data_IF_134715309025
#
_entry.id   IF_134715309025
#
_cell.length_a   1.000
_cell.length_b   1.000
_cell.length_c   1.000
_cell.angle_alpha   90.00
_cell.angle_beta   90.00
_cell.angle_gamma   90.00
#
_symmetry.space_group_name_H-M   'P 1'
#
loop_
_entity.id
_entity.type
_entity.pdbx_description
1 polymer ?
#
# COMPACT_ATOMS: atom_id res chain seq x y z
N UNK A 1 24.44 10.59 -7.81
CA UNK A 1 25.15 8.97 -7.48
C UNK A 1 24.64 8.21 -7.63
N UNK A 2 25.72 7.17 -7.86
CA UNK A 2 25.90 5.72 -8.77
C UNK A 2 25.46 5.06 -7.09
N UNK A 3 24.33 4.19 -7.15
CA UNK A 3 24.39 3.06 -6.47
C UNK A 3 25.37 1.67 -6.48
N UNK A 4 25.85 1.57 -5.45
CA UNK A 4 26.82 0.33 -5.59
C UNK A 4 26.28 -1.28 -5.18
N UNK A 5 25.13 -0.96 -5.43
CA UNK A 5 24.25 -2.26 -5.15
C UNK A 5 23.83 -3.08 -6.59
N UNK A 6 22.96 -2.16 -7.57
CA UNK A 6 22.56 -1.93 -9.10
C UNK A 6 22.83 -1.19 -9.79
N UNK A 7 23.97 -0.22 -9.49
CA UNK A 7 24.63 0.69 -10.35
C UNK A 7 23.55 1.93 -11.15
N UNK A 8 22.40 1.60 -10.86
CA UNK A 8 21.62 3.21 -11.06
C UNK A 8 22.25 4.02 -10.80
N UNK A 9 22.01 5.30 -11.67
CA UNK A 9 22.19 7.18 -11.49
C UNK A 9 21.06 7.58 -10.71
N UNK A 10 20.90 7.73 -9.47
CA UNK A 10 20.31 8.37 -8.62
C UNK A 10 20.78 9.76 -8.97
N UNK A 11 19.23 10.51 -8.57
CA UNK A 11 19.87 12.47 -7.93
C UNK A 11 20.44 12.64 -7.09
N UNK A 12 21.28 13.52 -7.45
CA UNK A 12 22.56 13.95 -6.17
C UNK A 12 20.86 14.10 -4.98
N UNK A 13 21.80 13.55 -3.57
CA UNK A 13 20.72 13.80 -2.35
C UNK A 13 20.08 12.59 -2.13
N UNK A 14 19.71 11.47 -3.19
CA UNK A 14 18.75 10.82 -3.08
C UNK A 14 19.08 9.47 -1.34
N UNK A 15 18.02 9.32 -0.25
CA UNK A 15 18.51 8.48 0.80
C UNK A 15 18.58 7.22 0.01
N UNK A 16 18.20 6.61 -1.01
CA UNK A 16 17.66 5.21 -1.60
C UNK A 16 17.81 5.26 -2.94
N UNK A 17 18.00 4.11 -3.50
CA UNK A 17 17.88 3.82 -4.86
C UNK A 17 16.85 3.61 -5.38
N UNK A 18 16.67 4.64 -6.48
CA UNK A 18 15.00 4.52 -7.21
C UNK A 18 15.14 2.63 -7.86
N UNK A 19 15.89 2.32 -8.05
CA UNK A 19 15.61 0.62 -8.76
C UNK A 19 15.73 -0.26 -7.85
N UNK A 20 16.77 -0.26 -6.56
CA UNK A 20 16.84 -1.44 -6.05
C UNK A 20 16.22 -1.24 -4.61
N UNK A 21 16.14 0.16 -3.99
CA UNK A 21 15.50 0.90 -2.68
C UNK A 21 16.59 0.35 -1.79
N UNK A 22 18.03 0.01 -2.31
CA UNK A 22 19.16 -0.22 -1.16
C UNK A 22 19.68 1.52 -0.36
N UNK A 23 20.13 1.66 0.28
CA UNK A 23 20.79 3.08 0.96
C UNK A 23 21.91 3.12 0.10
N UNK A 24 21.74 4.70 -0.56
CA UNK A 24 22.90 5.52 -1.46
C UNK A 24 24.36 5.54 -0.60
N UNK A 25 23.77 5.98 0.53
CA UNK A 25 24.79 7.02 1.71
C UNK A 25 25.21 6.02 2.66
N UNK A 26 26.99 5.00 3.01
CA UNK A 26 26.92 4.27 3.72
C UNK A 26 27.63 4.74 4.97
N UNK A 27 27.51 3.63 6.32
CA UNK A 27 28.63 3.90 7.33
C UNK A 27 28.37 4.85 8.64
N UNK A 28 27.95 5.40 8.34
CA UNK A 28 27.85 6.35 9.76
C UNK A 28 26.75 6.49 10.45
N UNK A 29 26.25 6.03 10.77
CA UNK A 29 25.28 5.57 11.67
C UNK A 29 25.57 3.99 12.26
N UNK A 30 26.53 3.44 13.15
CA UNK A 30 26.21 2.40 13.92
C UNK A 30 25.73 3.01 15.62
N UNK A 31 24.62 2.54 16.68
CA UNK A 31 24.32 2.67 18.12
C UNK A 31 24.69 1.53 18.69
N UNK A 32 25.42 1.24 19.30
CA UNK A 32 25.74 0.77 20.34
C UNK A 32 24.72 1.29 21.79
N UNK A 33 23.36 0.47 21.59
CA UNK A 33 23.29 0.80 23.34
C UNK A 33 22.34 -0.73 23.74
N UNK A 34 22.85 -1.51 24.88
CA UNK A 34 22.04 -2.40 25.37
C UNK A 34 20.97 -3.12 25.73
N UNK A 35 20.91 -4.48 25.37
CA UNK A 35 19.08 -5.02 25.07
C UNK A 35 18.71 -4.74 26.58
N UNK A 36 17.58 -4.24 26.45
CA UNK A 36 16.73 -5.07 27.80
C UNK A 36 14.66 -5.40 27.01
N UNK A 37 14.94 -6.57 27.13
CA UNK A 37 13.63 -6.78 26.51
C UNK A 37 12.71 -6.74 27.36
N UNK A 38 11.48 -5.84 26.88
CA UNK A 38 10.27 -6.15 27.53
C UNK A 38 8.96 -6.14 26.10
N UNK A 39 8.20 -6.72 26.15
CA UNK A 39 6.97 -7.09 24.79
C UNK A 39 6.08 -5.61 25.42
N UNK A 40 5.39 -5.49 24.29
CA UNK A 40 3.78 -5.67 23.66
C UNK A 40 3.23 -3.85 23.79
N UNK A 41 2.18 -3.47 22.61
CA UNK A 41 1.06 -2.94 22.27
C UNK A 41 1.39 -1.59 22.43
N UNK A 42 1.20 -0.97 20.71
CA UNK A 42 0.15 -0.05 21.06
C UNK A 42 0.66 1.57 19.75
N UNK A 43 -0.25 1.47 19.10
CA UNK A 43 -0.76 2.58 18.30
C UNK A 43 0.29 4.21 18.27
N UNK A 44 0.26 4.44 16.73
CA UNK A 44 -0.04 5.85 16.29
C UNK A 44 0.59 6.87 16.52
N UNK A 45 1.77 7.41 15.55
CA UNK A 45 1.51 8.51 14.77
C UNK A 45 3.11 8.75 15.55
N UNK A 46 3.58 10.33 14.00
CA UNK A 46 4.14 11.25 14.63
C UNK A 46 5.75 11.24 14.10
N UNK A 47 6.24 12.11 13.02
CA UNK A 47 7.62 12.91 12.88
C UNK A 47 8.45 13.27 13.87
N UNK A 48 9.97 12.70 12.94
CA UNK A 48 11.04 13.41 13.11
C UNK A 48 11.41 14.30 14.18
N UNK A 49 13.24 14.50 14.31
CA UNK A 49 14.00 14.15 13.63
C UNK A 49 15.42 13.91 14.98
N UNK A 50 16.63 13.32 14.24
CA UNK A 50 18.09 13.03 14.81
C UNK A 50 18.72 12.37 15.66
N UNK A 51 20.08 12.09 15.44
CA UNK A 51 21.35 11.42 16.39
C UNK A 51 21.84 9.95 15.99
N UNK A 52 23.00 10.37 15.80
CA UNK A 52 24.36 9.32 16.09
C UNK A 52 24.93 8.95 17.24
N UNK A 53 26.06 7.81 17.86
CA UNK A 53 27.31 7.64 17.20
C UNK A 53 27.60 5.89 17.74
N UNK A 54 28.34 5.20 16.46
CA UNK A 54 29.33 4.22 16.33
C UNK A 54 29.36 2.56 17.28
N UNK A 55 30.38 1.84 16.30
CA UNK A 55 30.57 0.57 15.91
C UNK A 55 30.95 -0.46 17.09
N UNK A 56 30.04 -1.89 16.91
CA UNK A 56 31.10 -3.20 17.08
C UNK A 56 30.21 -4.16 16.39
N UNK A 57 31.54 -4.92 15.64
CA UNK A 57 31.08 -6.08 14.48
C UNK A 57 31.62 -7.91 15.12
N UNK A 58 29.98 -8.15 16.12
CA UNK A 58 30.79 -9.58 16.13
C UNK A 58 29.27 -10.56 15.89
N UNK A 59 29.21 -11.68 14.54
CA UNK A 59 27.92 -12.39 14.09
C UNK A 59 27.26 -11.98 12.89
N UNK A 60 26.95 -12.63 12.04
CA UNK A 60 26.42 -12.43 10.90
C UNK A 60 25.01 -11.85 11.06
N UNK A 61 24.52 -10.55 11.27
CA UNK A 61 23.19 -10.74 11.54
C UNK A 61 22.91 -9.57 9.94
N UNK A 62 22.12 -9.37 9.21
CA UNK A 62 22.36 -8.82 7.66
C UNK A 62 21.93 -7.33 8.63
N UNK A 63 22.35 -6.17 9.03
CA UNK A 63 21.96 -5.23 9.39
C UNK A 63 21.60 -4.14 8.35
N UNK A 64 20.20 -4.59 7.96
CA UNK A 64 19.33 -3.98 7.08
C UNK A 64 18.91 -2.51 7.55
N UNK A 65 19.93 -1.98 6.50
CA UNK A 65 20.13 -0.25 7.00
C UNK A 65 18.34 0.37 6.82
N UNK A 66 18.59 1.96 7.10
CA UNK A 66 17.39 2.32 7.45
C UNK A 66 16.23 2.13 6.46
N UNK A 67 15.28 1.09 6.38
CA UNK A 67 14.23 1.21 5.26
C UNK A 67 13.48 1.95 4.87
N UNK A 68 13.31 2.11 3.19
CA UNK A 68 12.04 3.18 2.78
C UNK A 68 10.84 3.07 3.64
N UNK A 69 10.03 3.92 3.16
CA UNK A 69 8.38 4.07 4.07
C UNK A 69 7.56 3.34 2.91
N UNK A 70 6.67 2.86 3.67
CA UNK A 70 5.61 2.10 2.56
C UNK A 70 4.97 3.26 0.98
N UNK A 71 5.38 4.10 1.48
CA UNK A 71 4.67 5.11 0.03
C UNK A 71 6.00 5.37 -0.99
N UNK A 72 6.73 5.60 -0.53
CA UNK A 72 8.16 5.78 -1.44
C UNK A 72 8.45 4.49 -2.01
N UNK A 73 8.29 3.35 -1.32
CA UNK A 73 7.71 2.21 -2.00
C UNK A 73 7.26 1.83 -3.18
N UNK A 74 5.80 2.11 -3.09
CA UNK A 74 4.65 1.56 -3.98
C UNK A 74 5.29 3.20 -5.28
N UNK A 75 6.40 3.68 -5.23
CA UNK A 75 6.33 5.28 -6.00
C UNK A 75 7.49 4.85 -7.18
N UNK A 76 7.88 3.83 -7.30
CA UNK A 76 8.87 3.26 -7.88
C UNK A 76 8.80 2.88 -9.22
N UNK A 77 9.57 2.99 -10.02
CA UNK A 77 8.80 2.59 -11.62
C UNK A 77 8.38 1.20 -11.42
N UNK A 78 9.00 0.18 -10.93
CA UNK A 78 8.92 -1.23 -10.83
C UNK A 78 7.03 -1.14 -10.61
N UNK A 79 6.35 -0.65 -9.91
CA UNK A 79 5.02 -0.71 -8.97
C UNK A 79 4.23 0.46 -10.30
N UNK A 80 4.99 0.60 -11.23
CA UNK A 80 4.11 1.96 -12.01
C UNK A 80 3.02 1.15 -12.48
N UNK A 81 3.04 -0.52 -12.89
CA UNK A 81 1.86 -0.94 -13.89
C UNK A 81 0.80 -1.50 -12.51
N UNK A 82 1.04 -1.91 -11.32
CA UNK A 82 -0.01 -2.08 -10.32
C UNK A 82 -0.32 -0.79 -9.56
N UNK A 83 0.48 0.35 -9.83
CA UNK A 83 -0.33 1.90 -9.63
C UNK A 83 -1.38 2.27 -10.64
N UNK A 84 -1.76 2.11 -11.97
CA UNK A 84 -2.17 2.41 -12.76
C UNK A 84 -3.08 1.65 -12.90
N UNK A 85 -3.17 0.44 -12.76
CA UNK A 85 -4.29 -0.40 -12.73
C UNK A 85 -4.87 -0.39 -11.25
N UNK A 86 -4.24 -0.39 -10.13
CA UNK A 86 -5.13 0.30 -8.56
C UNK A 86 -5.67 1.77 -9.26
N UNK A 87 -5.31 2.89 -9.77
CA UNK A 87 -5.63 4.43 -9.72
C UNK A 87 -6.72 3.89 -11.10
N UNK A 88 -6.56 3.24 -11.62
CA UNK A 88 -7.73 2.76 -12.82
C UNK A 88 -9.00 2.41 -12.54
N UNK A 89 -8.90 1.73 -11.59
CA UNK A 89 -10.20 0.56 -10.92
C UNK A 89 -10.39 1.63 -10.08
N UNK A 90 -10.06 2.47 -9.31
CA UNK A 90 -10.20 3.51 -7.91
C UNK A 90 -11.03 4.39 -8.75
N UNK A 91 -10.59 5.12 -9.61
CA UNK A 91 -11.58 5.94 -10.59
C UNK A 91 -12.66 5.63 -10.66
N UNK A 92 -12.42 4.60 -11.53
CA UNK A 92 -13.85 3.76 -12.21
C UNK A 92 -15.21 3.16 -10.73
N UNK A 93 -14.34 3.01 -9.52
CA UNK A 93 -14.99 2.83 -8.25
C UNK A 93 -15.94 4.11 -7.96
N UNK A 94 -14.99 5.11 -7.73
CA UNK A 94 -15.57 6.69 -7.64
C UNK A 94 -16.61 7.25 -8.19
N UNK A 95 -16.10 7.25 -9.98
CA UNK A 95 -17.18 7.31 -10.63
C UNK A 95 -18.98 7.05 -10.63
N UNK A 96 -18.92 5.60 -10.47
CA UNK A 96 -19.83 4.47 -10.50
C UNK A 96 -20.46 4.90 -8.73
N UNK A 97 -19.77 4.80 -7.80
CA UNK A 97 -20.68 5.78 -6.41
C UNK A 97 -20.97 6.89 -6.29
N UNK A 98 -20.55 7.91 -7.49
CA UNK A 98 -21.18 9.13 -7.22
C UNK A 98 -22.41 8.85 -8.07
N UNK A 99 -22.31 8.19 -9.24
CA UNK A 99 -23.66 7.42 -9.68
C UNK A 99 -25.10 7.08 -8.86
N UNK A 100 -24.37 5.70 -8.27
CA UNK A 100 -25.44 5.29 -7.41
C UNK A 100 -25.62 6.23 -6.57
N UNK A 101 -24.90 7.03 -5.90
CA UNK A 101 -25.45 8.69 -4.61
C UNK A 101 -26.48 8.86 -5.33
N UNK A 102 -26.26 9.67 -6.24
CA UNK A 102 -27.38 10.51 -7.19
C UNK A 102 -28.70 9.81 -7.42
N UNK A 103 -28.40 8.56 -7.68
CA UNK A 103 -29.68 7.68 -7.43
C UNK A 103 -30.38 7.57 -6.73
N UNK A 104 -29.52 6.90 -5.30
CA UNK A 104 -30.07 6.61 -4.29
C UNK A 104 -30.95 8.41 -3.78
N UNK A 105 -30.26 9.23 -3.73
CA UNK A 105 -30.75 10.68 -3.28
C UNK A 105 -32.10 11.18 -4.75
N UNK A 106 -31.90 10.50 -5.32
CA UNK A 106 -33.16 11.11 -6.48
C UNK A 106 -34.49 10.43 -6.15
N UNK A 107 -34.18 9.56 -5.43
CA UNK A 107 -35.73 8.21 -4.12
C UNK A 107 -35.70 8.81 -3.21
N UNK A 108 -35.24 10.25 -2.72
CA UNK A 108 -35.36 10.63 -1.52
C UNK A 108 -34.89 9.20 -0.46
N UNK A 109 -33.98 8.34 -1.04
CA UNK A 109 -33.35 7.40 0.03
C UNK A 109 -32.13 7.75 0.73
N UNK A 110 -31.64 7.04 1.39
CA UNK A 110 -30.34 7.82 2.15
C UNK A 110 -29.37 6.89 1.51
N UNK A 111 -28.53 7.37 1.14
CA UNK A 111 -27.35 6.75 0.44
C UNK A 111 -26.20 6.12 1.19
N UNK A 112 -26.65 5.09 2.11
CA UNK A 112 -25.45 4.99 2.92
C UNK A 112 -24.13 3.91 2.03
N UNK A 113 -25.09 2.91 0.77
CA UNK A 113 -24.01 2.33 0.08
C UNK A 113 -23.68 3.22 -1.07
N UNK A 114 -23.78 3.93 -2.02
CA UNK A 114 -23.28 5.21 -2.63
C UNK A 114 -22.18 5.59 -1.83
N UNK A 115 -22.27 6.22 -0.66
CA UNK A 115 -21.29 7.17 0.39
C UNK A 115 -20.34 6.74 0.76
N UNK A 116 -20.12 4.80 1.53
CA UNK A 116 -19.26 4.25 1.61
C UNK A 116 -18.27 3.67 0.32
N UNK A 117 -18.97 3.69 -0.51
CA UNK A 117 -18.07 3.18 -1.94
C UNK A 117 -17.00 4.67 -2.05
N UNK A 118 -17.73 5.62 -2.48
CA UNK A 118 -17.10 6.97 -2.29
C UNK A 118 -15.52 7.23 -1.16
N UNK A 119 -16.11 6.88 -0.23
CA UNK A 119 -15.10 6.63 0.87
C UNK A 119 -13.59 5.56 0.98
N UNK A 120 -14.56 4.33 0.37
CA UNK A 120 -13.62 3.42 -0.12
C UNK A 120 -12.64 3.73 -1.03
N UNK A 121 -13.00 4.49 -2.55
CA UNK A 121 -12.74 4.47 -3.51
C UNK A 121 -11.39 5.30 -2.82
N UNK A 122 -11.72 6.41 -2.18
CA UNK A 122 -10.93 7.82 -1.68
C UNK A 122 -9.61 7.24 -1.40
N UNK A 123 -9.79 6.05 -0.22
CA UNK A 123 -8.96 5.90 0.97
C UNK A 123 -8.04 4.51 0.22
N UNK A 124 -8.71 3.90 -1.08
CA UNK A 124 -7.61 2.94 -1.57
C UNK A 124 -6.65 3.71 -2.37
N UNK A 125 -7.02 4.91 -3.09
CA UNK A 125 -6.33 6.06 -3.91
C UNK A 125 -5.01 6.40 -2.96
N UNK A 126 -5.02 6.92 -1.77
CA UNK A 126 -4.08 7.19 -1.05
C UNK A 126 -3.24 6.47 -0.43
N UNK A 127 -4.46 5.06 -0.24
CA UNK A 127 -3.31 3.95 1.11
C UNK A 127 -2.91 3.12 -0.04
N UNK A 128 -3.15 2.21 -0.98
CA UNK A 128 -3.08 1.70 -2.06
C UNK A 128 -3.32 0.48 -0.91
N UNK A 129 -4.01 0.42 -0.16
CA UNK A 129 -4.38 -0.38 1.05
C UNK A 129 -5.06 -2.34 0.71
N UNK A 130 -4.44 -3.34 0.81
CA UNK A 130 -5.10 -4.45 0.91
C UNK A 130 -6.43 -4.71 1.85
N UNK A 131 -6.66 -3.83 3.04
CA UNK A 131 -7.55 -3.96 3.77
C UNK A 131 -9.23 -3.24 2.95
N UNK A 132 -8.77 -2.05 2.27
CA UNK A 132 -9.94 -1.62 1.55
C UNK A 132 -10.09 -2.05 -0.13
N UNK A 133 -9.12 -3.00 -0.76
CA UNK A 133 -9.24 -3.68 -1.46
C UNK A 133 -10.72 -4.76 -0.95
N UNK A 134 -10.34 -5.42 0.08
CA UNK A 134 -11.33 -6.45 0.54
C UNK A 134 -12.64 -5.59 0.88
N UNK A 135 -12.21 -4.63 1.56
CA UNK A 135 -13.58 -4.18 2.22
C UNK A 135 -14.49 -4.00 0.54
N UNK A 136 -13.99 -3.14 -0.40
CA UNK A 136 -14.56 -3.31 -2.19
C UNK A 136 -14.72 -4.58 -2.33
N UNK A 137 -14.41 -6.24 -2.37
CA UNK A 137 -14.85 -7.12 -2.93
C UNK A 137 -16.42 -7.47 -1.76
N UNK A 138 -15.51 -7.49 -0.52
CA UNK A 138 -16.73 -7.78 0.37
C UNK A 138 -18.39 -6.83 -0.04
N UNK A 139 -17.88 -5.72 0.02
CA UNK A 139 -19.70 -4.73 -0.32
C UNK A 139 -19.99 -5.17 -1.90
N UNK A 140 -19.22 -5.56 -2.89
CA UNK A 140 -19.33 -6.18 -4.00
C UNK A 140 -20.44 -7.37 -4.19
N UNK A 141 -20.06 -8.26 -2.95
CA UNK A 141 -20.42 -9.60 -2.59
C UNK A 141 -21.41 -9.24 -1.92
N UNK A 142 -21.93 -8.81 -0.99
CA UNK A 142 -23.41 -8.42 -0.31
C UNK A 142 -24.60 -7.89 -1.61
N UNK A 143 -24.25 -6.95 -2.35
CA UNK A 143 -24.69 -5.87 -3.37
C UNK A 143 -25.18 -6.89 -4.30
N UNK A 144 -24.38 -8.01 -4.79
CA UNK A 144 -24.77 -9.09 -5.79
C UNK A 144 -25.84 -10.17 -4.63
N UNK A 145 -25.43 -10.25 -3.33
CA UNK A 145 -26.38 -11.27 -3.05
C UNK A 145 -27.90 -10.85 -2.44
N UNK A 146 -27.80 -9.43 -2.31
CA UNK A 146 -29.20 -8.57 -2.32
C UNK A 146 -29.83 -8.40 -3.68
N UNK A 147 -28.61 -8.37 -4.65
CA UNK A 147 -29.38 -8.02 -5.75
C UNK A 147 -30.02 -9.69 -6.47
N UNK A 148 -29.94 -10.53 -6.37
CA UNK A 148 -30.44 -11.64 -6.92
C UNK A 148 -31.33 -11.92 -5.57
N UNK A 149 -31.58 -11.71 -4.83
CA UNK A 149 -32.89 -11.75 -3.65
C UNK A 149 -33.76 -10.78 -4.30
N UNK A 150 -33.48 -9.43 -4.07
CA UNK A 150 -34.56 -8.56 -4.78
C UNK A 150 -34.88 -8.57 -6.12
N UNK A 151 -33.93 -8.58 -6.69
CA UNK A 151 -34.67 -8.44 -8.47
C UNK A 151 -34.66 -9.83 -8.95
N UNK A 152 -33.97 -10.95 -8.70
CA UNK A 152 -34.06 -11.85 -9.32
C UNK A 152 -32.68 -11.86 -10.28
N UNK A 153 -32.16 -10.76 -10.22
CA UNK A 153 -31.03 -10.70 -11.37
C UNK A 153 -29.73 -10.15 -10.90
N UNK A 154 -28.29 -11.18 -11.36
CA UNK A 154 -27.11 -10.61 -10.42
C UNK A 154 -26.55 -9.12 -10.63
N UNK A 155 -26.84 -8.71 -9.91
CA UNK A 155 -26.22 -6.95 -10.28
C UNK A 155 -25.17 -7.23 -9.48
N UNK A 156 -24.27 -5.99 -9.64
CA UNK A 156 -22.95 -5.77 -8.73
C UNK A 156 -21.85 -7.20 -9.25
N UNK A 157 -21.92 -7.83 -10.15
CA UNK A 157 -20.65 -8.58 -10.27
C UNK A 157 -19.47 -8.01 -10.97
N UNK A 158 -19.40 -6.80 -11.79
CA UNK A 158 -18.56 -5.95 -11.39
C UNK A 158 -17.82 -4.92 -10.62
N UNK A 159 -18.07 -5.08 -9.36
CA UNK A 159 -17.70 -4.64 -7.94
C UNK A 159 -17.17 -5.91 -7.45
N UNK A 160 -17.48 -7.09 -7.84
CA UNK A 160 -16.52 -8.66 -7.55
C UNK A 160 -15.40 -8.97 -8.22
N UNK A 161 -15.48 -8.53 -9.83
CA UNK A 161 -14.47 -8.43 -10.53
C UNK A 161 -13.36 -7.36 -10.15
N UNK A 162 -13.66 -6.00 -9.86
CA UNK A 162 -12.93 -5.37 -9.71
C UNK A 162 -12.32 -5.12 -8.60
N UNK A 163 -12.93 -6.07 -7.90
CA UNK A 163 -12.65 -6.07 -6.13
C UNK A 163 -11.57 -7.23 -6.46
N UNK A 164 -11.97 -8.48 -6.44
CA UNK A 164 -10.91 -9.19 -6.95
C UNK A 164 -9.51 -8.80 -7.18
N UNK A 165 -9.26 -8.56 -8.96
CA UNK A 165 -8.37 -7.93 -8.98
C UNK A 165 -7.51 -6.70 -8.05
N UNK A 166 -8.32 -5.75 -7.80
CA UNK A 166 -7.47 -5.20 -6.65
C UNK A 166 -6.94 -5.86 -5.67
N UNK A 167 -8.04 -7.10 -4.92
CA UNK A 167 -7.08 -7.75 -3.71
C UNK A 167 -6.14 -8.33 -4.24
N UNK A 168 -5.89 -9.08 -5.65
CA UNK A 168 -4.93 -9.74 -6.32
C UNK A 168 -3.58 -8.54 -6.21
N UNK A 169 -3.59 -7.13 -6.59
CA UNK A 169 -2.54 -6.65 -6.77
C UNK A 169 -1.97 -5.90 -5.55
N UNK A 170 -3.20 -5.44 -4.27
CA UNK A 170 -2.85 -5.06 -2.66
C UNK A 170 -1.96 -6.38 -1.89
N UNK A 171 -2.16 -7.50 -2.42
CA UNK A 171 -1.90 -8.52 -2.25
C UNK A 171 -0.31 -8.71 -2.51
N UNK A 172 0.13 -8.52 -3.70
CA UNK A 172 0.98 -8.45 -4.46
C UNK A 172 2.23 -7.58 -3.75
N UNK A 173 1.62 -6.29 -3.75
CA UNK A 173 2.30 -4.93 -3.36
C UNK A 173 2.34 -5.31 -1.75
N UNK A 174 1.72 -5.50 -1.07
CA UNK A 174 1.84 -6.42 0.42
C UNK A 174 2.77 -6.78 0.37
N UNK A 175 2.85 -8.30 0.16
CA UNK A 175 3.90 -9.60 -0.21
C UNK A 175 5.67 -8.72 -0.60
N UNK A 176 5.65 -7.70 -1.81
CA UNK A 176 6.60 -7.28 -2.16
C UNK A 176 7.11 -6.44 -0.94
N UNK A 177 6.35 -5.79 -0.34
CA UNK A 177 6.79 -4.51 0.74
C UNK A 177 7.23 -5.73 2.22
N UNK A 178 6.50 -6.63 2.62
CA UNK A 178 7.13 -7.70 3.37
C UNK A 178 8.56 -8.02 2.84
N UNK A 179 8.73 -8.99 1.44
CA UNK A 179 9.86 -9.29 1.33
C UNK A 179 11.24 -7.98 1.47
N UNK A 180 10.86 -6.80 1.35
CA UNK A 180 11.95 -5.44 1.13
C UNK A 180 11.72 -5.24 2.84
N UNK A 181 11.08 -5.48 3.45
CA UNK A 181 11.48 -5.15 5.30
C UNK A 181 12.45 -6.52 5.66
N UNK A 182 12.50 -8.14 5.22
CA UNK A 182 13.18 -9.10 5.26
C UNK A 182 14.42 -9.12 4.79
N UNK A 183 14.38 -8.66 3.32
CA UNK A 183 15.66 -8.77 2.66
C UNK A 183 16.17 -7.56 2.27
N UNK A 184 15.70 -6.44 2.38
CA UNK A 184 16.20 -5.16 1.67
C UNK A 184 16.11 -5.09 0.34
N UNK A 185 16.17 -6.00 -0.39
CA UNK A 185 15.57 -6.26 -1.74
C UNK A 185 14.04 -6.16 -2.70
N UNK A 186 14.22 -5.04 -3.30
CA UNK A 186 12.75 -5.12 -3.99
C UNK A 186 12.92 -6.60 -5.22
N UNK A 187 12.01 -6.94 -5.35
CA UNK A 187 11.26 -8.31 -6.04
C UNK A 187 9.97 -8.55 -6.33
N UNK A 188 9.36 -7.93 -7.90
CA UNK A 188 8.01 -8.07 -8.07
C UNK A 188 7.60 -9.36 -8.41
N UNK A 189 7.51 -10.18 -7.79
CA UNK A 189 6.68 -11.85 -8.30
C UNK A 189 4.96 -11.40 -8.44
#
# INVERSE_FOLDING_TARGET
MKCNVCGMENSPGASFCVNCGQPLMGDDMVVEQPVEVVNNVGAFSGNEPVGNPEVVYTGAEKTIGPMMTKKELFDMPEFNQANSTINGWTIFLIIMGVINTIYELSIAFVPIDGILMLVLGIVLRKTKSLGAAIGVLILGIISLVVGIYTTGRPVGLLYVIGGAILCSVASKLKNSYNKYLETGEISFE
#
